data_IF_469782182235
#
_entry.id   IF_469782182235
#
_cell.length_a   1.000
_cell.length_b   1.000
_cell.length_c   1.000
_cell.angle_alpha   90.00
_cell.angle_beta   90.00
_cell.angle_gamma   90.00
#
_symmetry.space_group_name_H-M   'P 1'
#
loop_
_entity.id
_entity.type
_entity.pdbx_description
1 polymer ?
#
# COMPACT_ATOMS: atom_id res chain seq x y z
N UNK A 1 2.54 -15.11 -15.15
CA UNK A 1 2.03 -14.13 -13.93
C UNK A 1 1.07 -14.56 -13.46
N UNK A 2 -0.21 -14.95 -13.67
CA UNK A 2 -1.27 -15.49 -12.50
C UNK A 2 -0.69 -16.30 -11.31
N UNK A 3 0.16 -16.70 -11.58
CA UNK A 3 0.93 -18.01 -10.57
C UNK A 3 1.86 -16.92 -9.69
N UNK A 4 2.48 -15.61 -10.29
CA UNK A 4 3.19 -14.92 -9.55
C UNK A 4 2.99 -13.73 -8.45
N UNK A 5 1.70 -13.23 -9.56
CA UNK A 5 0.64 -12.69 -8.80
C UNK A 5 0.09 -13.34 -7.18
N UNK A 6 -0.74 -14.29 -7.50
CA UNK A 6 -1.11 -15.30 -6.50
C UNK A 6 -0.41 -15.52 -5.38
N UNK A 7 1.22 -15.83 -5.71
CA UNK A 7 2.59 -16.20 -4.99
C UNK A 7 2.46 -14.75 -4.17
N UNK A 8 2.61 -13.86 -4.80
CA UNK A 8 3.11 -12.78 -3.58
C UNK A 8 2.09 -11.76 -3.01
N UNK A 9 1.09 -12.24 -3.44
CA UNK A 9 -0.50 -11.70 -2.45
C UNK A 9 -1.16 -12.98 -1.20
N UNK A 10 -0.86 -14.04 -1.66
CA UNK A 10 -0.42 -15.01 -0.48
C UNK A 10 0.78 -15.03 0.44
N UNK A 11 1.78 -14.59 0.18
CA UNK A 11 2.91 -14.18 0.96
C UNK A 11 2.50 -12.60 1.88
N UNK A 12 1.94 -12.00 1.74
CA UNK A 12 1.27 -10.65 2.23
C UNK A 12 0.33 -11.18 2.92
N UNK A 13 -0.59 -12.17 2.83
CA UNK A 13 -1.61 -12.93 3.93
C UNK A 13 -1.25 -13.87 4.85
N UNK A 14 -0.04 -14.31 4.44
CA UNK A 14 0.67 -15.64 5.65
C UNK A 14 1.20 -14.03 7.02
N UNK A 15 2.01 -13.13 5.90
CA UNK A 15 2.67 -11.97 6.38
C UNK A 15 1.56 -11.40 8.02
N UNK A 16 0.34 -11.21 7.11
CA UNK A 16 -0.76 -10.67 7.99
C UNK A 16 -1.15 -11.63 9.06
N UNK A 17 -1.41 -12.84 8.98
CA UNK A 17 -1.71 -13.60 9.61
C UNK A 17 -1.09 -13.97 10.85
N UNK A 18 0.36 -13.66 11.06
CA UNK A 18 1.46 -13.87 11.34
C UNK A 18 1.27 -13.52 12.74
N UNK A 19 0.93 -12.04 13.37
CA UNK A 19 1.20 -11.31 14.71
C UNK A 19 1.91 -11.10 14.54
N UNK A 20 2.64 -10.76 13.72
CA UNK A 20 4.19 -9.92 14.07
C UNK A 20 4.27 -8.87 13.70
N UNK A 21 3.87 -8.02 12.83
CA UNK A 21 3.47 -6.58 12.00
C UNK A 21 2.61 -5.61 12.39
N UNK A 22 2.39 -4.92 12.40
CA UNK A 22 1.63 -3.64 12.67
C UNK A 22 1.28 -3.04 11.82
N UNK A 23 2.04 -2.89 10.52
CA UNK A 23 1.59 -2.65 9.08
C UNK A 23 2.11 -3.42 7.94
N UNK A 24 1.57 -3.32 6.73
CA UNK A 24 2.09 -3.87 5.60
C UNK A 24 2.18 -2.90 4.44
N UNK A 25 3.97 -2.65 4.40
CA UNK A 25 4.56 -1.57 3.19
C UNK A 25 3.73 -2.22 2.03
N UNK A 26 3.92 -1.10 1.09
CA UNK A 26 4.25 -1.11 -0.67
C UNK A 26 3.57 -2.42 -1.18
N UNK A 27 2.32 -2.61 -0.63
CA UNK A 27 1.25 -3.34 -0.60
C UNK A 27 1.28 -4.27 -1.85
N UNK A 28 1.33 -3.52 -2.91
CA UNK A 28 1.34 -3.76 -4.58
C UNK A 28 2.53 -3.81 -5.06
N UNK A 29 4.11 -3.90 -4.42
CA UNK A 29 5.57 -3.69 -4.85
C UNK A 29 5.35 -4.82 -6.42
N UNK A 30 4.41 -5.63 -6.26
CA UNK A 30 5.13 -6.51 -7.33
C UNK A 30 4.97 -5.87 -9.04
N UNK A 31 4.21 -4.75 -8.93
CA UNK A 31 4.07 -3.37 -10.01
C UNK A 31 5.56 -3.10 -10.32
N UNK A 32 6.66 -2.82 -9.48
CA UNK A 32 7.87 -2.47 -9.55
C UNK A 32 8.23 -1.75 -10.93
N UNK A 33 8.48 -3.32 -11.61
CA UNK A 33 8.86 -2.95 -12.94
C UNK A 33 8.11 -3.15 -14.10
N UNK A 34 6.55 -3.14 -13.72
CA UNK A 34 5.12 -2.76 -14.87
C UNK A 34 5.15 -1.80 -15.39
N UNK A 35 6.14 -1.25 -16.04
CA UNK A 35 5.85 0.19 -17.15
C UNK A 35 4.83 -0.17 -17.84
N UNK A 36 3.96 0.95 -17.69
CA UNK A 36 2.82 1.16 -18.60
C UNK A 36 1.85 -0.22 -18.29
N UNK A 37 1.56 -1.28 -17.55
CA UNK A 37 1.22 -2.37 -17.27
C UNK A 37 1.49 -3.05 -18.66
N UNK A 38 2.78 -3.43 -18.76
CA UNK A 38 3.34 -4.33 -19.85
C UNK A 38 3.09 -5.31 -19.35
N UNK A 39 3.71 -5.98 -17.95
CA UNK A 39 4.06 -7.51 -17.55
C UNK A 39 2.64 -7.78 -17.21
N UNK A 40 1.57 -6.79 -16.24
CA UNK A 40 0.36 -7.17 -16.15
C UNK A 40 -0.47 -6.32 -16.53
N UNK A 41 -2.39 -6.61 -16.91
CA UNK A 41 -3.35 -5.65 -16.10
C UNK A 41 -3.74 -5.36 -14.59
N UNK A 42 -3.94 -4.19 -14.27
CA UNK A 42 -4.34 -4.14 -13.18
C UNK A 42 -5.68 -4.29 -12.63
N UNK A 43 -6.46 -4.24 -14.17
CA UNK A 43 -7.81 -4.53 -14.26
C UNK A 43 -8.32 -6.27 -14.33
N UNK A 44 -6.93 -7.04 -14.78
CA UNK A 44 -6.82 -8.50 -14.66
C UNK A 44 -7.57 -9.11 -13.23
N UNK A 45 -8.88 -9.83 -13.64
CA UNK A 45 -9.62 -10.38 -12.68
C UNK A 45 -8.74 -11.44 -11.79
N UNK A 46 -7.58 -11.81 -11.85
CA UNK A 46 -7.27 -12.84 -10.93
C UNK A 46 -6.00 -11.39 -9.64
N UNK A 47 -5.65 -10.44 -10.49
CA UNK A 47 -4.63 -9.05 -9.98
C UNK A 47 -5.64 -8.76 -8.62
N UNK A 48 -7.05 -8.45 -9.21
CA UNK A 48 -7.92 -7.85 -8.47
C UNK A 48 -8.37 -8.34 -7.02
N UNK A 49 -9.05 -9.75 -8.09
CA UNK A 49 -9.61 -10.64 -6.56
C UNK A 49 -8.54 -10.70 -5.84
N UNK A 50 -7.02 -11.64 -5.64
CA UNK A 50 -6.30 -11.33 -5.37
C UNK A 50 -5.74 -10.03 -3.78
N UNK A 51 -6.09 -8.89 -4.63
CA UNK A 51 -5.76 -7.26 -3.53
C UNK A 51 -6.63 -7.04 -2.71
N UNK A 52 -8.07 -7.97 -3.24
CA UNK A 52 -9.20 -7.56 -2.46
C UNK A 52 -9.28 -8.78 -1.25
N UNK A 53 -8.87 -10.21 -1.60
CA UNK A 53 -8.96 -11.32 -0.70
C UNK A 53 -7.87 -10.55 0.55
N UNK A 54 -6.87 -9.80 0.51
CA UNK A 54 -5.59 -9.31 0.79
C UNK A 54 -5.94 -8.45 1.63
N UNK A 55 -7.01 -7.58 1.09
CA UNK A 55 -7.04 -6.31 2.06
C UNK A 55 -8.39 -6.51 3.15
N UNK A 56 -8.91 -7.86 2.37
CA UNK A 56 -9.88 -8.47 3.84
C UNK A 56 -9.11 -8.83 5.04
N UNK A 57 -8.38 -9.76 4.36
CA UNK A 57 -7.08 -10.28 5.78
C UNK A 57 -6.45 -9.14 6.57
N UNK A 58 -5.91 -8.41 6.20
CA UNK A 58 -5.29 -7.11 7.09
C UNK A 58 -6.33 -6.46 7.77
N UNK A 59 -7.47 -6.12 7.04
CA UNK A 59 -8.59 -5.84 7.88
C UNK A 59 -8.78 -6.52 9.54
N UNK A 60 -9.14 -7.87 8.74
CA UNK A 60 -9.46 -8.87 9.89
C UNK A 60 -8.17 -8.94 11.11
N UNK A 61 -6.97 -8.57 10.47
CA UNK A 61 -6.20 -9.18 11.45
C UNK A 61 -5.67 -7.45 11.94
N UNK A 62 -6.62 -6.22 11.85
CA UNK A 62 -6.60 -4.89 12.57
C UNK A 62 -4.81 -4.18 12.11
N UNK A 63 -4.59 -4.56 10.94
CA UNK A 63 -3.29 -4.24 11.07
C UNK A 63 -3.44 -3.14 9.65
N UNK A 64 -2.62 -1.72 9.70
CA UNK A 64 -2.18 -0.27 8.75
C UNK A 64 -1.93 -1.08 7.56
N UNK A 65 -2.29 -0.14 6.64
CA UNK A 65 -1.42 -0.02 5.21
C UNK A 65 -0.58 0.67 4.97
N UNK A 66 0.75 0.93 4.17
CA UNK A 66 1.36 2.17 3.57
C UNK A 66 1.16 2.78 2.59
N UNK A 67 0.59 3.83 2.72
CA UNK A 67 1.03 4.67 0.52
C UNK A 67 2.78 4.92 0.91
N UNK A 68 3.34 4.33 -0.14
CA UNK A 68 4.82 4.38 -0.10
C UNK A 68 5.40 5.18 -1.67
N UNK A 69 5.87 6.14 -1.12
CA UNK A 69 6.12 7.20 -2.09
C UNK A 69 7.52 6.71 -3.18
N UNK A 70 8.41 5.82 -3.10
CA UNK A 70 8.93 4.62 -3.52
C UNK A 70 9.09 4.68 -5.18
N UNK A 71 7.58 4.21 -5.24
CA UNK A 71 7.23 3.82 -6.37
C UNK A 71 7.57 4.72 -7.77
N UNK A 72 7.10 6.35 -7.28
CA UNK A 72 7.46 7.38 -8.31
C UNK A 72 9.10 6.99 -8.58
N UNK A 73 10.02 6.79 -8.22
CA UNK A 73 11.25 6.33 -8.86
C UNK A 73 11.53 4.70 -9.55
N UNK A 74 10.40 4.37 -9.47
CA UNK A 74 10.74 2.93 -10.19
C UNK A 74 10.08 2.85 -11.78
N UNK A 75 10.06 1.85 -12.64
CA UNK A 75 9.42 1.64 -13.70
C UNK A 75 8.22 2.13 -13.70
N UNK A 76 7.15 1.48 -12.71
CA UNK A 76 5.78 1.72 -12.81
C UNK A 76 5.10 3.16 -12.37
N UNK A 77 6.16 4.15 -11.85
CA UNK A 77 6.22 5.39 -11.57
C UNK A 77 5.28 6.23 -10.91
N UNK A 78 4.52 5.12 -10.29
CA UNK A 78 3.03 5.32 -9.47
C UNK A 78 3.68 4.73 -7.55
N UNK A 79 2.70 5.42 -7.17
CA UNK A 79 2.95 5.37 -5.73
C UNK A 79 2.29 3.61 -5.45
N UNK A 80 2.64 3.29 -4.20
CA UNK A 80 2.30 1.82 -3.85
C UNK A 80 1.29 2.31 -2.84
N UNK A 81 -0.15 1.72 -2.80
CA UNK A 81 -0.45 0.66 -3.64
C UNK A 81 -1.45 1.63 -4.37
N UNK A 82 -1.39 1.49 -5.69
CA UNK A 82 -2.38 1.98 -6.40
C UNK A 82 -3.63 2.95 -6.44
N UNK A 83 -3.86 3.81 -6.35
CA UNK A 83 -4.94 4.51 -6.19
C UNK A 83 -6.60 3.95 -5.88
N UNK A 84 -6.94 2.81 -6.56
CA UNK A 84 -7.80 2.18 -6.62
C UNK A 84 -7.60 1.22 -5.55
N UNK A 85 -6.58 0.75 -5.43
CA UNK A 85 -6.13 -0.29 -3.75
C UNK A 85 -6.83 0.81 -2.82
N UNK A 86 -6.08 1.69 -2.71
CA UNK A 86 -6.56 2.42 -1.35
C UNK A 86 -7.56 2.73 -1.21
N UNK A 87 -8.71 3.19 -1.93
CA UNK A 87 -9.43 3.61 -2.26
C UNK A 87 -10.99 2.09 -1.46
N UNK A 88 -9.78 1.23 -1.94
CA UNK A 88 -10.99 -0.26 -1.52
C UNK A 88 -10.32 -0.48 -0.11
N UNK A 89 -9.49 -0.06 0.32
CA UNK A 89 -8.67 -0.33 1.30
C UNK A 89 -9.81 1.37 3.08
N UNK A 90 -9.89 2.68 1.85
CA UNK A 90 -10.93 3.26 3.08
C UNK A 90 -11.79 3.07 3.03
N UNK A 91 -13.13 2.09 1.89
CA UNK A 91 -13.96 1.92 2.42
C UNK A 91 -13.96 0.41 3.21
N UNK A 92 -13.18 -0.15 3.63
CA UNK A 92 -13.01 -1.05 4.51
C UNK A 92 -12.33 -0.38 5.60
N UNK A 93 -12.38 0.72 6.27
CA UNK A 93 -11.46 1.26 7.01
C UNK A 93 -10.48 0.72 7.41
N UNK A 94 -9.44 0.16 6.49
CA UNK A 94 -8.06 -0.46 7.11
C UNK A 94 -7.51 1.27 7.39
N UNK A 95 -6.37 0.76 8.44
CA UNK A 95 -5.95 2.28 8.71
C UNK A 95 -4.88 2.54 7.94
N UNK A 96 -4.45 3.51 7.64
CA UNK A 96 -3.31 3.94 6.54
C UNK A 96 -1.99 4.59 7.38
N UNK A 97 -0.63 4.54 7.17
CA UNK A 97 0.40 5.26 7.07
C UNK A 97 1.16 6.03 5.82
N UNK A 98 1.97 6.77 5.95
CA UNK A 98 2.59 7.34 4.83
C UNK A 98 3.97 7.16 4.96
N UNK A 99 5.09 6.55 3.85
CA UNK A 99 6.75 6.53 4.30
C UNK A 99 7.09 6.50 2.61
N UNK A 100 8.20 6.76 2.94
CA UNK A 100 9.13 7.10 1.67
C UNK A 100 10.16 6.06 0.89
N UNK A 101 10.32 4.96 1.91
CA UNK A 101 11.08 3.69 1.55
C UNK A 101 12.54 4.74 0.90
N UNK A 102 13.15 5.37 1.31
CA UNK A 102 13.97 6.33 0.59
C UNK A 102 15.66 5.65 1.16
N UNK A 103 16.52 5.26 0.32
CA UNK A 103 17.61 4.53 0.34
C UNK A 103 18.83 6.14 0.49
N UNK A 104 18.17 7.44 0.08
CA UNK A 104 19.18 8.00 -0.65
C UNK A 104 18.07 9.83 0.21
N UNK A 105 19.55 10.40 1.25
CA UNK A 105 18.66 11.44 2.06
C UNK A 105 18.45 12.74 0.77
N UNK A 106 18.70 12.43 0.06
CA UNK A 106 18.18 13.55 -0.73
C UNK A 106 16.55 13.43 -1.44
N UNK A 107 16.04 12.18 -1.00
CA UNK A 107 14.23 11.96 -1.40
C UNK A 107 13.83 11.38 -0.15
N UNK A 108 14.20 11.83 1.06
CA UNK A 108 13.48 11.63 2.35
C UNK A 108 11.68 11.97 2.29
N UNK A 109 11.60 13.25 1.64
CA UNK A 109 10.66 13.95 1.97
C UNK A 109 9.98 13.52 0.24
N UNK A 110 10.54 12.70 -0.60
CA UNK A 110 9.99 12.76 -1.86
C UNK A 110 8.77 11.93 -2.21
N UNK A 111 7.85 12.81 -2.70
CA UNK A 111 6.21 12.66 -3.36
C UNK A 111 5.31 12.57 -1.55
N UNK A 112 5.68 13.09 -0.74
CA UNK A 112 5.16 13.06 1.06
C UNK A 112 4.01 13.96 0.59
N UNK A 113 3.81 15.24 0.08
CA UNK A 113 2.68 15.89 0.26
C UNK A 113 1.74 15.20 -0.78
N UNK A 114 2.37 14.65 -2.25
CA UNK A 114 1.45 13.92 -2.81
C UNK A 114 0.63 13.32 -2.56
N UNK A 115 1.23 12.27 -1.44
CA UNK A 115 0.67 11.10 -0.91
C UNK A 115 -0.29 11.47 0.21
N UNK A 116 -0.21 12.66 0.75
CA UNK A 116 -1.39 12.87 1.93
C UNK A 116 -2.47 13.77 0.61
N UNK A 117 -2.46 14.46 -0.45
CA UNK A 117 -3.44 14.62 -1.52
C UNK A 117 -3.68 13.39 -1.52
N UNK A 118 -3.43 12.16 -1.95
CA UNK A 118 -3.49 10.85 -2.44
C UNK A 118 -4.68 10.08 -1.38
N UNK A 119 -4.05 10.59 -0.26
CA UNK A 119 -5.38 9.94 1.16
C UNK A 119 -6.65 10.35 1.10
N UNK A 120 -6.10 12.22 0.88
CA UNK A 120 -7.46 12.44 1.14
C UNK A 120 -8.34 12.18 -0.17
N UNK A 121 -8.23 12.20 -1.01
CA UNK A 121 -9.11 11.47 -2.54
C UNK A 121 -9.64 10.17 -2.17
N UNK A 122 -8.55 9.49 -1.65
CA UNK A 122 -9.12 8.31 -1.35
C UNK A 122 -10.49 8.10 -0.17
N UNK A 123 -10.40 9.04 0.43
CA UNK A 123 -11.64 9.16 1.41
C UNK A 123 -10.63 9.16 2.77
N UNK A 124 -9.34 9.44 2.95
CA UNK A 124 -8.94 8.99 4.24
C UNK A 124 -9.03 10.85 5.02
N UNK A 125 -9.57 10.68 6.22
CA UNK A 125 -9.15 12.04 7.20
C UNK A 125 -7.96 12.07 8.03
N UNK A 126 -7.45 10.80 8.22
CA UNK A 126 -6.37 10.96 9.04
C UNK A 126 -5.70 9.56 8.74
N UNK A 127 -4.30 9.72 9.29
CA UNK A 127 -3.54 8.57 8.96
C UNK A 127 -2.26 8.13 10.89
N UNK A 128 -1.88 7.42 11.05
CA UNK A 128 -1.18 6.31 11.87
C UNK A 128 -0.16 7.23 11.66
N UNK A 129 0.98 7.73 12.49
CA UNK A 129 2.15 7.67 13.14
C UNK A 129 2.58 6.45 14.33
N UNK A 130 3.48 5.70 13.78
CA UNK A 130 3.97 4.91 14.55
C UNK A 130 4.78 5.45 15.63
N UNK A 131 5.23 5.10 16.67
CA UNK A 131 6.16 5.13 17.61
C UNK A 131 6.70 3.78 18.91
N UNK A 132 7.74 2.93 18.32
CA UNK A 132 8.09 2.33 19.14
C UNK A 132 6.72 0.96 19.20
N UNK A 133 5.99 0.69 18.00
CA UNK A 133 5.09 -0.27 17.59
C UNK A 133 3.61 0.59 18.63
N UNK A 134 3.40 1.45 18.71
CA UNK A 134 2.17 2.27 19.73
C UNK A 134 2.05 3.65 18.09
N UNK A 135 0.50 3.58 18.23
CA UNK A 135 0.53 4.63 17.06
C UNK A 135 -0.32 5.51 17.63
N UNK A 136 -0.53 7.09 17.30
CA UNK A 136 -1.26 8.14 17.81
C UNK A 136 -1.96 8.60 15.70
N UNK A 137 -3.15 9.44 15.52
CA UNK A 137 -3.51 10.12 14.24
C UNK A 137 -2.98 11.11 14.39
N UNK A 138 -3.17 11.11 13.15
CA UNK A 138 -2.89 12.55 12.75
C UNK A 138 -3.86 12.63 11.53
N UNK A 139 -4.15 14.04 11.71
CA UNK A 139 -5.74 14.59 11.00
C UNK A 139 -4.91 14.93 9.76
N UNK A 140 -5.45 14.98 8.38
CA UNK A 140 -5.51 15.24 7.33
C UNK A 140 -6.28 16.84 7.24
N UNK A 141 -5.92 18.08 7.10
CA UNK A 141 -6.19 19.17 7.14
C UNK A 141 -6.63 19.16 5.41
#
# INVERSE_FOLDING_TARGET
IHNMIKENFRQIRLAANSGLFDCIAHLDVIKTFNKNQFIFNENDPVYVEEVLKTLDEIKKNNLAIEINTSGLTYDCNSMFPSFWILKEASKRKIPLTIGADTHWIERLDAGIEEAYEMAREAGYTEILKFNKRKYSYLYLT
#
